data_IF_192272816883
#
_entry.id   IF_192272816883
#
_cell.length_a   1.000
_cell.length_b   1.000
_cell.length_c   1.000
_cell.angle_alpha   90.00
_cell.angle_beta   90.00
_cell.angle_gamma   90.00
#
_symmetry.space_group_name_H-M   'P 1'
#
loop_
_entity.id
_entity.type
_entity.pdbx_description
1 polymer ?
#
# COMPACT_ATOMS: atom_id res chain seq x y z
N UNK A 1 -5.49 22.72 8.57
CA UNK A 1 -6.62 21.39 8.78
C UNK A 1 -6.75 20.32 9.60
N UNK A 2 -7.62 20.37 9.94
CA UNK A 2 -8.01 19.02 11.48
C UNK A 2 -7.68 17.69 11.20
N UNK A 3 -7.66 17.27 11.99
CA UNK A 3 -7.56 15.62 11.53
C UNK A 3 -8.60 15.03 11.80
N UNK A 4 -9.50 14.21 10.96
CA UNK A 4 -11.23 13.87 10.97
C UNK A 4 -10.97 11.88 11.40
N UNK A 5 -9.67 11.30 11.68
CA UNK A 5 -9.69 10.37 11.45
C UNK A 5 -10.52 9.48 12.79
N UNK A 6 -11.33 8.82 12.68
CA UNK A 6 -11.98 8.44 14.16
C UNK A 6 -11.73 6.97 14.62
N UNK A 7 -11.76 6.47 15.99
CA UNK A 7 -11.30 5.56 16.72
C UNK A 7 -12.26 4.58 17.13
N UNK A 8 -12.54 3.38 16.19
CA UNK A 8 -13.34 2.96 16.98
C UNK A 8 -13.47 1.15 16.74
N UNK A 9 -13.92 0.97 17.99
CA UNK A 9 -13.50 -0.89 18.32
C UNK A 9 -13.98 -1.84 17.86
N UNK A 10 -13.44 -2.99 17.47
CA UNK A 10 -14.13 -4.33 17.30
C UNK A 10 -14.90 -4.50 15.32
N UNK A 11 -14.67 -3.96 15.03
CA UNK A 11 -15.39 -4.01 13.85
C UNK A 11 -14.97 -5.19 12.81
N UNK A 12 -15.80 -6.38 12.43
CA UNK A 12 -15.58 -7.42 11.27
C UNK A 12 -14.72 -7.03 10.34
N UNK A 13 -13.80 -7.34 10.13
CA UNK A 13 -12.60 -6.85 8.77
C UNK A 13 -13.36 -8.01 7.75
N UNK A 14 -13.94 -7.77 6.39
CA UNK A 14 -14.10 -8.53 5.15
C UNK A 14 -12.69 -8.05 4.46
N UNK A 15 -12.24 -9.34 3.90
CA UNK A 15 -11.37 -9.61 2.82
C UNK A 15 -12.19 -9.09 1.68
N UNK A 16 -10.92 -7.71 1.31
CA UNK A 16 -11.39 -7.20 -0.43
C UNK A 16 -11.05 -8.51 -1.35
N UNK A 17 -11.80 -8.44 -2.76
CA UNK A 17 -11.50 -9.08 -3.85
C UNK A 17 -10.04 -9.80 -4.13
N UNK A 18 -9.97 -11.09 -4.88
CA UNK A 18 -8.38 -11.45 -5.35
C UNK A 18 -8.01 -9.99 -6.04
N UNK A 19 -8.90 -9.61 -7.01
CA UNK A 19 -8.40 -8.38 -7.89
C UNK A 19 -7.68 -7.36 -7.52
N UNK A 20 -8.34 -6.95 -6.25
CA UNK A 20 -7.31 -5.75 -5.31
C UNK A 20 -6.31 -6.02 -4.87
N UNK A 21 -5.57 -7.15 -4.13
CA UNK A 21 -4.37 -7.49 -3.49
C UNK A 21 -3.72 -7.39 -4.55
N UNK A 22 -2.61 -7.34 -3.79
CA UNK A 22 -1.24 -6.73 -4.57
C UNK A 22 -1.74 -5.61 -5.75
N UNK A 23 -2.65 -4.69 -5.52
CA UNK A 23 -3.07 -4.18 -6.68
C UNK A 23 -1.84 -3.57 -7.55
N UNK A 24 -1.05 -2.61 -6.82
CA UNK A 24 0.25 -1.98 -7.53
C UNK A 24 1.57 -2.47 -8.28
N UNK A 25 1.86 -3.52 -7.52
CA UNK A 25 2.57 -4.79 -8.04
C UNK A 25 2.17 -5.62 -9.56
N UNK A 26 0.75 -5.82 -9.63
CA UNK A 26 0.04 -5.99 -10.57
C UNK A 26 0.01 -5.03 -11.91
N UNK A 27 -0.30 -4.01 -11.14
CA UNK A 27 -0.71 -3.01 -12.42
C UNK A 27 0.07 -1.57 -12.21
N UNK A 28 1.69 -1.37 -12.27
CA UNK A 28 2.40 -0.64 -11.67
C UNK A 28 2.47 0.91 -13.13
N UNK A 29 1.65 0.57 -14.25
CA UNK A 29 1.40 1.61 -15.06
C UNK A 29 0.17 2.38 -15.12
N UNK A 30 -0.56 1.78 -13.70
CA UNK A 30 -2.02 2.28 -13.89
C UNK A 30 -2.20 3.36 -13.35
N UNK A 31 -2.69 4.82 -14.44
CA UNK A 31 -2.50 6.11 -13.84
C UNK A 31 -2.68 6.63 -11.99
N UNK A 32 -4.04 5.49 -11.41
CA UNK A 32 -3.85 5.56 -10.14
C UNK A 32 -2.34 5.84 -9.37
N UNK A 33 -1.90 4.51 -9.79
CA UNK A 33 -0.89 4.13 -9.38
C UNK A 33 0.96 4.86 -9.52
N UNK A 34 0.71 5.47 -10.36
CA UNK A 34 1.46 6.62 -10.93
C UNK A 34 1.57 7.73 -10.40
N UNK A 35 0.46 8.35 -10.25
CA UNK A 35 0.22 9.83 -10.14
C UNK A 35 0.17 9.71 -8.05
N UNK A 36 0.19 8.70 -7.56
CA UNK A 36 -0.59 9.09 -6.72
C UNK A 36 0.59 8.07 -5.40
N UNK A 37 1.19 6.59 -6.17
CA UNK A 37 1.75 5.73 -5.43
C UNK A 37 3.35 5.72 -5.39
N UNK A 38 3.52 6.52 -6.57
CA UNK A 38 5.11 6.19 -6.78
C UNK A 38 5.73 7.29 -6.36
N UNK A 39 4.98 8.13 -6.28
CA UNK A 39 5.64 9.58 -5.74
C UNK A 39 6.07 8.91 -4.34
N UNK A 40 4.93 8.23 -3.41
CA UNK A 40 4.89 8.22 -1.68
C UNK A 40 6.09 7.30 -1.88
N UNK A 41 6.45 6.35 -2.67
CA UNK A 41 7.32 5.12 -2.64
C UNK A 41 8.50 5.62 -2.96
N UNK A 42 8.92 6.91 -3.89
CA UNK A 42 10.48 7.54 -4.12
C UNK A 42 10.31 8.03 -2.63
N UNK A 43 9.78 9.12 -2.23
CA UNK A 43 9.58 9.98 -0.79
C UNK A 43 9.99 9.00 0.23
N UNK A 44 9.73 7.81 0.41
CA UNK A 44 9.88 6.98 1.57
C UNK A 44 11.38 6.52 1.40
N UNK A 45 11.75 6.20 0.26
CA UNK A 45 13.03 5.62 -0.12
C UNK A 45 14.10 6.68 -0.11
N UNK A 46 13.41 8.72 -0.16
CA UNK A 46 14.50 9.76 0.00
C UNK A 46 14.71 9.96 1.31
N UNK A 47 13.41 9.82 2.08
CA UNK A 47 13.64 10.09 3.45
C UNK A 47 13.64 9.17 4.58
N UNK A 48 13.45 8.22 4.27
CA UNK A 48 13.91 6.89 5.58
C UNK A 48 14.92 5.79 4.65
N UNK A 49 16.01 5.89 4.23
CA UNK A 49 16.65 5.22 3.39
C UNK A 49 16.87 3.84 4.62
N UNK A 50 17.35 4.04 5.29
CA UNK A 50 17.51 3.17 6.37
C UNK A 50 16.31 2.04 6.61
N UNK A 51 15.03 2.40 6.69
CA UNK A 51 14.03 1.94 6.86
C UNK A 51 13.65 0.93 5.13
N UNK A 52 14.02 1.81 4.19
CA UNK A 52 13.42 1.56 3.21
C UNK A 52 13.83 -0.11 2.51
N UNK A 53 13.33 -1.00 2.31
CA UNK A 53 12.91 -2.26 1.75
C UNK A 53 12.62 -2.01 0.45
N UNK A 54 13.74 -2.99 -1.15
CA UNK A 54 13.46 -2.51 -2.14
C UNK A 54 12.08 -3.90 -2.41
N UNK A 55 11.77 -4.53 -1.77
CA UNK A 55 11.20 -5.86 -2.14
C UNK A 55 9.36 -5.61 -1.10
N UNK A 56 8.34 -5.76 -1.95
CA UNK A 56 7.25 -5.53 -1.46
C UNK A 56 7.00 -6.53 -0.72
N UNK A 57 6.08 -6.80 0.04
CA UNK A 57 5.48 -7.74 1.09
C UNK A 57 4.05 -8.23 0.34
N UNK A 58 3.80 -9.02 -0.27
CA UNK A 58 2.60 -9.23 -1.26
C UNK A 58 1.56 -10.01 -0.20
N UNK A 59 0.37 -10.29 -0.38
CA UNK A 59 -0.53 -10.79 0.39
C UNK A 59 -0.66 -12.39 -0.55
N UNK A 60 0.05 -12.55 -1.86
CA UNK A 60 0.01 -13.69 -2.52
C UNK A 60 1.51 -14.56 -2.27
N UNK A 61 2.34 -13.78 -1.63
CA UNK A 61 3.77 -14.55 -1.23
C UNK A 61 3.17 -15.16 0.41
N UNK A 62 2.12 -14.66 1.03
CA UNK A 62 2.33 -14.92 2.19
C UNK A 62 1.38 -16.49 2.34
N UNK A 63 0.66 -16.83 1.44
CA UNK A 63 -0.20 -17.90 0.68
C UNK A 63 0.30 -19.30 0.31
N UNK A 64 1.59 -19.07 0.76
CA UNK A 64 2.34 -20.01 0.16
C UNK A 64 2.76 -21.14 1.09
#
# INVERSE_FOLDING_TARGET
>A
APVVTTIEPGKTFYRAEDYHQDFLAKNPGYPYIVYNDLPKISNLKRLFPVLYKPDPTLVSAARS
#
